data_IF_525854345920
#
_entry.id   IF_525854345920
#
_cell.length_a   1.000
_cell.length_b   1.000
_cell.length_c   1.000
_cell.angle_alpha   90.00
_cell.angle_beta   90.00
_cell.angle_gamma   90.00
#
_symmetry.space_group_name_H-M   'P 1'
#
loop_
_entity.id
_entity.type
_entity.pdbx_description
1 polymer ?
#
# COMPACT_ATOMS: atom_id res chain seq x y z
N UNK A 1 2.21 19.22 20.21
CA UNK A 1 1.96 18.28 18.75
C UNK A 1 2.12 16.45 19.34
N UNK A 2 0.33 16.71 19.05
CA UNK A 2 0.45 14.96 19.93
C UNK A 2 0.92 13.84 18.54
N UNK A 3 1.69 13.53 18.61
CA UNK A 3 2.33 12.36 17.38
C UNK A 3 1.23 11.54 17.70
N UNK A 4 -0.01 11.55 16.67
CA UNK A 4 -0.84 10.59 16.67
C UNK A 4 -0.09 9.03 16.07
N UNK A 5 -0.25 8.25 17.23
CA UNK A 5 0.62 7.35 16.48
C UNK A 5 -0.15 6.41 15.72
N UNK A 6 -0.25 6.47 13.84
CA UNK A 6 -0.40 5.42 13.51
C UNK A 6 -0.11 4.30 13.33
N UNK A 7 -0.89 3.65 14.41
CA UNK A 7 -0.31 1.63 14.54
C UNK A 7 -1.70 1.55 13.67
N UNK A 8 -1.28 0.55 12.79
CA UNK A 8 -2.25 -0.47 12.20
C UNK A 8 -4.01 -0.99 12.97
N UNK A 9 -3.44 -1.80 14.32
CA UNK A 9 -4.58 -2.17 14.62
C UNK A 9 -4.95 -1.46 15.71
N UNK A 10 -4.85 0.29 15.24
CA UNK A 10 -6.19 1.53 16.07
C UNK A 10 -7.35 1.82 14.82
N UNK A 11 -6.85 1.43 13.19
CA UNK A 11 -7.45 2.26 12.10
C UNK A 11 -7.66 0.68 11.51
N UNK A 12 -7.77 -0.36 11.44
CA UNK A 12 -7.83 -0.94 11.10
C UNK A 12 -8.51 -2.95 11.26
N UNK A 13 -9.00 -3.60 10.28
CA UNK A 13 -9.48 -4.88 11.10
C UNK A 13 -8.41 -5.28 11.39
N UNK A 14 -8.45 -6.53 12.67
CA UNK A 14 -7.20 -7.38 12.53
C UNK A 14 -7.24 -8.22 11.79
N UNK A 15 -7.86 -8.50 10.82
CA UNK A 15 -7.23 -9.74 9.64
C UNK A 15 -6.06 -8.80 8.78
N UNK A 16 -6.44 -7.20 8.38
CA UNK A 16 -5.48 -6.64 7.90
C UNK A 16 -4.27 -6.38 8.84
N UNK A 17 -4.17 -5.72 9.70
CA UNK A 17 -3.30 -5.06 11.02
C UNK A 17 -2.73 -6.14 11.82
N UNK A 18 -2.67 -7.39 11.66
CA UNK A 18 -1.81 -8.51 12.11
C UNK A 18 -0.73 -8.64 10.74
N UNK A 19 -1.14 -8.57 9.94
CA UNK A 19 -0.38 -8.62 8.26
C UNK A 19 0.53 -7.51 8.10
N UNK A 20 0.58 -6.23 9.03
CA UNK A 20 1.19 -5.21 8.85
C UNK A 20 2.03 -4.68 10.00
N UNK A 21 3.36 -4.43 9.67
CA UNK A 21 4.25 -3.87 11.10
C UNK A 21 3.67 -2.89 11.90
N UNK A 22 3.99 -2.71 12.88
CA UNK A 22 3.13 -2.01 13.88
C UNK A 22 3.69 -0.51 14.01
N UNK A 23 5.32 -0.68 13.62
CA UNK A 23 5.69 0.98 12.97
C UNK A 23 5.28 1.22 11.67
N UNK A 24 5.71 2.85 11.95
CA UNK A 24 5.42 3.15 10.05
C UNK A 24 7.12 3.24 9.53
N UNK A 25 6.68 2.17 8.15
CA UNK A 25 7.45 2.53 7.13
C UNK A 25 8.43 3.73 7.23
N UNK A 26 9.92 3.70 7.20
CA UNK A 26 11.03 4.79 6.91
C UNK A 26 10.20 5.48 5.44
N UNK A 27 11.10 6.72 5.49
CA UNK A 27 10.52 7.35 3.89
C UNK A 27 11.37 7.02 2.54
N UNK A 28 12.63 6.09 3.06
CA UNK A 28 13.47 5.64 2.04
C UNK A 28 13.18 4.27 1.79
N UNK A 29 14.07 3.16 0.93
CA UNK A 29 13.66 2.28 0.54
C UNK A 29 13.72 0.65 1.86
N UNK A 30 14.00 1.36 3.04
CA UNK A 30 14.12 0.78 4.19
C UNK A 30 14.64 -0.84 4.18
N UNK A 31 13.96 -1.66 4.82
CA UNK A 31 14.31 -3.09 4.94
C UNK A 31 12.70 -4.05 5.05
N UNK A 32 12.68 -5.06 4.57
CA UNK A 32 11.60 -6.07 4.17
C UNK A 32 11.53 -6.76 5.48
N UNK A 33 10.17 -6.73 5.90
CA UNK A 33 9.98 -7.66 7.15
C UNK A 33 9.52 -9.12 7.08
N UNK A 34 10.25 -9.68 6.55
CA UNK A 34 10.09 -11.19 6.18
C UNK A 34 9.23 -11.75 7.20
N UNK A 35 9.32 -11.59 8.52
CA UNK A 35 7.98 -12.40 9.38
C UNK A 35 6.58 -12.03 8.51
N UNK A 36 6.37 -11.14 7.63
CA UNK A 36 4.62 -10.73 7.61
C UNK A 36 5.08 -11.85 5.91
N UNK A 37 6.03 -11.98 5.24
CA UNK A 37 6.15 -12.37 3.57
C UNK A 37 5.67 -13.09 3.72
N UNK A 38 5.58 -14.58 4.25
CA UNK A 38 4.90 -15.86 3.94
C UNK A 38 3.16 -15.49 4.28
N UNK A 39 2.65 -14.81 5.13
CA UNK A 39 1.09 -14.55 5.31
C UNK A 39 0.87 -13.89 3.60
N UNK A 40 1.54 -12.59 3.45
CA UNK A 40 1.09 -12.08 2.55
C UNK A 40 0.97 -12.87 1.58
N UNK A 41 1.83 -13.48 1.29
CA UNK A 41 2.03 -14.24 -0.31
C UNK A 41 0.79 -15.35 0.01
N UNK A 42 0.48 -15.26 0.85
CA UNK A 42 -1.08 -16.22 0.97
C UNK A 42 -2.36 -15.85 0.84
N UNK A 43 -1.94 -14.87 0.97
CA UNK A 43 -3.45 -13.41 1.38
C UNK A 43 -3.95 -13.30 -0.03
N UNK A 44 -5.05 -13.31 -0.56
CA UNK A 44 -5.87 -12.99 -1.58
C UNK A 44 -6.77 -12.14 -1.09
N UNK A 45 -6.78 -10.83 -2.49
CA UNK A 45 -8.35 -10.10 -1.76
C UNK A 45 -9.69 -10.14 -1.39
N UNK A 46 -10.22 -11.56 -1.49
CA UNK A 46 -11.61 -11.86 -1.11
C UNK A 46 -11.46 -12.32 0.31
N UNK A 47 -10.44 -12.81 0.89
CA UNK A 47 -9.75 -13.29 2.13
C UNK A 47 -9.77 -12.19 3.48
N UNK A 48 -9.31 -10.86 2.65
CA UNK A 48 -8.78 -9.73 3.41
C UNK A 48 -9.93 -8.77 3.81
N UNK A 49 -11.20 -8.72 3.28
CA UNK A 49 -12.02 -7.68 3.37
C UNK A 49 -14.04 -8.52 3.96
N UNK A 50 -13.57 -9.41 4.40
CA UNK A 50 -14.83 -10.27 4.85
C UNK A 50 -16.38 -10.23 4.41
N UNK A 51 -16.23 -9.40 3.24
CA UNK A 51 -17.46 -8.87 2.48
C UNK A 51 -17.20 -9.38 1.46
N UNK A 52 -18.28 -8.61 0.54
CA UNK A 52 -17.83 -9.07 -1.08
C UNK A 52 -17.01 -8.03 -1.74
N UNK A 53 -16.32 -8.42 -2.30
CA UNK A 53 -15.39 -7.52 -2.76
C UNK A 53 -16.00 -6.48 -3.56
N UNK A 54 -16.08 -4.88 -3.63
CA UNK A 54 -16.57 -4.55 -4.67
C UNK A 54 -16.13 -4.18 -5.80
N UNK A 55 -14.25 -4.54 -6.19
CA UNK A 55 -13.91 -4.24 -7.11
C UNK A 55 -12.56 -5.06 -6.80
N UNK A 56 -12.38 -6.26 -7.70
CA UNK A 56 -10.92 -7.28 -7.80
C UNK A 56 -9.40 -6.11 -7.65
N UNK A 57 -9.52 -5.25 -8.76
CA UNK A 57 -8.47 -4.43 -8.63
C UNK A 57 -8.33 -3.58 -7.81
N UNK A 58 -9.60 -2.71 -6.69
CA UNK A 58 -9.52 -2.31 -5.01
C UNK A 58 -8.74 -3.16 -4.31
N UNK A 59 -9.12 -4.84 -4.40
CA UNK A 59 -8.45 -5.73 -3.75
C UNK A 59 -7.32 -5.67 -4.07
N UNK A 60 -6.39 -5.36 -5.13
CA UNK A 60 -4.99 -5.89 -5.62
C UNK A 60 -4.58 -4.36 -4.55
N UNK A 61 -5.46 -3.33 -4.86
CA UNK A 61 -4.46 -2.36 -4.21
C UNK A 61 -4.65 -2.10 -2.81
N UNK A 62 -5.13 -3.05 -2.12
CA UNK A 62 -5.27 -2.99 -0.92
C UNK A 62 -3.81 -4.21 -0.37
N UNK A 63 -3.60 -4.77 -1.34
CA UNK A 63 -2.57 -6.06 -1.49
C UNK A 63 -1.44 -5.02 -1.72
N UNK A 64 -1.07 -4.23 -2.37
CA UNK A 64 0.15 -3.34 -3.01
C UNK A 64 0.30 -2.58 -1.67
N UNK A 65 -0.53 -1.63 -1.51
CA UNK A 65 -0.54 -0.77 0.09
C UNK A 65 0.40 -1.95 1.55
N UNK A 66 -0.09 -2.92 1.28
CA UNK A 66 0.31 -3.84 2.69
C UNK A 66 1.59 -4.28 2.24
N UNK A 67 2.03 -4.79 0.96
CA UNK A 67 3.35 -5.00 0.54
C UNK A 67 4.29 -3.82 0.69
N UNK A 68 4.25 -2.81 0.59
CA UNK A 68 4.69 -1.68 0.62
C UNK A 68 4.85 -1.18 2.22
N UNK A 69 4.00 -1.16 3.01
CA UNK A 69 3.82 -1.04 4.53
C UNK A 69 4.96 -1.79 5.03
N UNK A 70 4.97 -2.90 4.55
CA UNK A 70 6.56 -4.02 5.27
C UNK A 70 7.25 -4.03 4.74
N UNK A 71 7.71 -2.79 3.38
CA UNK A 71 9.30 -2.76 3.22
C UNK A 71 9.30 -3.81 1.85
N UNK A 72 8.25 -4.74 1.16
CA UNK A 72 8.52 -4.91 -0.01
C UNK A 72 8.10 -4.31 -0.86
N UNK A 73 9.05 -3.48 -1.95
CA UNK A 73 9.11 -2.25 -2.54
C UNK A 73 8.31 -3.37 -4.07
N UNK A 74 9.21 -4.37 -4.40
CA UNK A 74 8.96 -4.99 -5.58
C UNK A 74 7.67 -5.90 -6.10
N UNK A 75 7.18 -6.16 -4.90
CA UNK A 75 5.78 -6.80 -4.98
C UNK A 75 4.90 -5.65 -4.84
N UNK A 76 4.92 -5.08 -3.98
CA UNK A 76 4.05 -3.24 -4.21
C UNK A 76 4.26 -3.03 -5.58
N UNK A 77 5.34 -2.97 -6.58
CA UNK A 77 5.37 -2.27 -7.43
C UNK A 77 5.03 -3.31 -8.96
N UNK A 78 5.59 -4.61 -8.83
CA UNK A 78 4.08 -5.46 -9.61
C UNK A 78 2.67 -5.51 -9.70
N UNK A 79 1.94 -5.39 -8.20
CA UNK A 79 0.70 -5.81 -8.35
C UNK A 79 0.17 -3.74 -8.94
N UNK A 80 0.80 -3.30 -8.29
CA UNK A 80 0.74 -1.69 -8.51
C UNK A 80 0.34 -1.42 -10.22
N UNK A 81 1.38 -1.43 -10.92
CA UNK A 81 2.08 -1.66 -12.34
C UNK A 81 0.80 -2.66 -13.15
N UNK A 82 0.77 -3.47 -12.45
CA UNK A 82 -1.04 -4.10 -12.98
C UNK A 82 -2.66 -3.69 -13.36
N UNK A 83 -2.24 -2.38 -12.44
CA UNK A 83 -3.75 -2.06 -12.01
C UNK A 83 -3.71 -0.69 -12.84
N UNK A 84 -4.41 -0.48 -13.85
CA UNK A 84 -4.46 0.89 -14.69
C UNK A 84 -5.37 1.42 -14.08
N UNK A 85 -5.74 1.73 -12.87
CA UNK A 85 -6.84 3.29 -12.21
C UNK A 85 -5.92 3.95 -11.78
N UNK A 86 -6.74 5.28 -11.37
CA UNK A 86 -6.07 6.03 -10.23
C UNK A 86 -5.46 5.10 -9.02
N UNK A 87 -6.32 4.83 -8.01
CA UNK A 87 -5.94 3.89 -6.87
C UNK A 87 -4.64 3.05 -7.51
N UNK A 88 -4.11 2.26 -8.73
CA UNK A 88 -3.29 1.44 -8.58
C UNK A 88 -1.40 2.77 -9.22
N UNK A 89 -2.53 3.75 -9.90
CA UNK A 89 -1.15 5.20 -9.99
C UNK A 89 -1.04 5.70 -8.83
N UNK A 90 -1.76 5.30 -7.75
CA UNK A 90 -1.52 6.37 -6.32
C UNK A 90 -0.37 5.12 -5.81
N UNK A 91 -0.60 3.93 -5.30
CA UNK A 91 0.22 3.11 -5.11
C UNK A 91 1.66 3.10 -5.85
N UNK A 92 1.54 2.92 -7.02
CA UNK A 92 3.00 3.19 -7.85
C UNK A 92 3.58 4.54 -7.42
N UNK A 93 3.41 5.56 -7.13
CA UNK A 93 3.63 6.77 -7.20
C UNK A 93 4.31 6.64 -5.56
N UNK A 94 3.52 6.29 -4.81
CA UNK A 94 4.18 6.28 -3.45
C UNK A 94 5.37 5.20 -3.42
N UNK A 95 4.85 4.40 -4.05
CA UNK A 95 6.38 3.43 -4.18
C UNK A 95 7.38 3.70 -4.41
N UNK A 96 7.20 4.72 -5.79
CA UNK A 96 8.35 5.45 -6.28
C UNK A 96 9.25 6.09 -5.15
N UNK A 97 7.92 6.75 -4.54
CA UNK A 97 8.99 7.79 -3.22
C UNK A 97 9.28 7.27 -2.24
N UNK A 98 9.12 5.95 -1.78
CA UNK A 98 9.99 4.89 -1.22
C UNK A 98 11.63 4.75 -2.15
N UNK A 99 11.50 3.92 -2.87
CA UNK A 99 12.88 4.57 -4.21
C UNK A 99 13.31 6.01 -3.94
N UNK A 100 14.67 6.82 -3.96
CA UNK A 100 15.01 7.77 -4.82
C UNK A 100 14.99 8.17 -6.07
N UNK A 101 13.70 8.18 -6.68
CA UNK A 101 13.00 8.05 -8.26
C UNK A 101 11.76 9.43 -7.99
N UNK A 102 12.22 10.53 -7.83
CA UNK A 102 10.99 11.56 -7.44
C UNK A 102 10.51 11.79 -8.91
N UNK A 103 11.17 11.55 -9.80
CA UNK A 103 10.74 11.74 -11.43
C UNK A 103 9.32 10.65 -11.79
N UNK A 104 10.16 9.47 -11.56
CA UNK A 104 8.78 8.46 -11.82
C UNK A 104 7.74 8.87 -11.01
N UNK A 105 7.91 8.58 -9.46
CA UNK A 105 6.87 9.03 -8.33
C UNK A 105 5.84 10.27 -9.07
N UNK A 106 6.88 11.23 -9.92
CA UNK A 106 5.53 12.50 -10.18
C UNK A 106 5.08 12.22 -11.67
N UNK A 107 5.49 11.09 -12.29
CA UNK A 107 5.00 10.47 -12.91
C UNK A 107 3.43 9.70 -12.76
N UNK A 108 3.37 9.13 -11.89
CA UNK A 108 2.76 8.28 -11.59
C UNK A 108 1.30 9.01 -10.57
N UNK A 109 1.57 9.83 -9.83
CA UNK A 109 1.00 11.04 -9.23
C UNK A 109 0.34 11.59 -10.10
N UNK A 110 0.92 12.20 -11.64
CA UNK A 110 -0.18 12.33 -12.73
C UNK A 110 -0.87 11.74 -13.16
N UNK A 111 -0.71 10.26 -13.54
CA UNK A 111 -1.93 9.81 -13.77
C UNK A 111 -2.93 9.25 -12.39
N UNK A 112 -2.87 9.75 -11.51
CA UNK A 112 -3.67 9.69 -10.96
C UNK A 112 -4.87 10.68 -10.89
N UNK A 113 -4.36 11.67 -11.62
CA UNK A 113 -5.76 13.02 -12.09
C UNK A 113 -6.26 13.54 -10.76
N UNK A 114 -7.06 13.78 -10.37
CA UNK A 114 -8.37 14.00 -9.74
C UNK A 114 -8.63 13.18 -9.07
N UNK A 115 -8.48 12.98 -7.79
CA UNK A 115 -8.42 11.97 -6.90
C UNK A 115 -9.26 12.65 -5.28
N UNK A 116 -10.15 12.07 -4.59
CA UNK A 116 -11.22 12.48 -3.92
C UNK A 116 -10.11 12.77 -2.33
N UNK A 117 -9.00 11.81 -2.48
CA UNK A 117 -8.20 12.12 -1.10
C UNK A 117 -7.20 13.28 -1.25
N UNK A 118 -6.87 14.03 -2.49
CA UNK A 118 -6.12 15.18 -3.00
C UNK A 118 -7.18 15.69 -1.85
N UNK A 119 -8.01 16.17 -1.37
CA UNK A 119 -8.51 17.07 -0.94
C UNK A 119 -8.14 17.04 0.61
N UNK A 120 -8.54 15.84 1.05
CA UNK A 120 -8.46 15.17 2.52
C UNK A 120 -6.92 15.43 3.08
N UNK A 121 -5.78 15.30 2.59
CA UNK A 121 -4.29 15.16 2.97
C UNK A 121 -3.76 16.90 3.09
#
# INVERSE_FOLDING_TARGET
MSFHTLKPSLFLPPEIAELLDPNLPPLGPGVPQTQFEQRLKKTVPESLLGATLVSSEAGVCCLAGMWLWNGFLDQSHELSQSIDTPEGSWWHGIMHRREPDAGNAAYWFRRVGNHPLFSTL
#
